data_IF_392460193425
#
_entry.id   IF_392460193425
#
_cell.length_a   1.000
_cell.length_b   1.000
_cell.length_c   1.000
_cell.angle_alpha   90.00
_cell.angle_beta   90.00
_cell.angle_gamma   90.00
#
_symmetry.space_group_name_H-M   'P 1'
#
loop_
_entity.id
_entity.type
_entity.pdbx_description
1 polymer ?
#
# COMPACT_ATOMS: atom_id res chain seq x y z
N UNK A 1 -9.63 3.98 -18.81
CA UNK A 1 -10.78 3.46 -20.07
C UNK A 1 -10.55 1.70 -19.79
N UNK A 2 -12.52 1.34 -20.19
CA UNK A 2 -12.18 -0.02 -20.50
C UNK A 2 -11.53 -0.56 -21.43
N UNK A 3 -10.74 -1.73 -21.56
CA UNK A 3 -10.03 -1.99 -23.31
C UNK A 3 -11.55 -2.84 -23.72
N UNK A 4 -11.05 -2.48 -24.90
CA UNK A 4 -12.59 -2.69 -25.96
C UNK A 4 -11.97 -4.19 -26.38
N UNK A 5 -10.96 -5.09 -25.87
CA UNK A 5 -10.14 -5.90 -26.72
C UNK A 5 -11.05 -7.35 -25.90
N UNK A 6 -11.48 -8.26 -26.79
CA UNK A 6 -12.12 -9.47 -26.41
C UNK A 6 -11.96 -10.41 -25.78
N UNK A 7 -10.50 -10.31 -27.03
CA UNK A 7 -10.01 -12.29 -27.22
C UNK A 7 -8.97 -12.09 -26.42
N UNK A 8 -8.66 -12.77 -25.43
CA UNK A 8 -8.26 -13.82 -23.91
C UNK A 8 -6.55 -13.49 -24.56
N UNK A 9 -6.47 -14.16 -26.00
CA UNK A 9 -4.43 -14.73 -25.74
C UNK A 9 -4.25 -13.25 -26.71
N UNK A 10 -5.04 -12.35 -27.21
CA UNK A 10 -4.90 -11.00 -27.64
C UNK A 10 -4.60 -10.00 -26.43
N UNK A 11 -5.19 -10.44 -25.31
CA UNK A 11 -4.64 -9.64 -24.12
C UNK A 11 -2.75 -10.12 -24.04
N UNK A 12 -2.40 -9.67 -24.25
CA UNK A 12 -1.13 -9.93 -24.39
C UNK A 12 -0.30 -9.39 -22.57
N UNK A 13 -0.55 -10.53 -22.26
CA UNK A 13 -0.98 -10.47 -20.78
C UNK A 13 1.07 -10.36 -20.45
N UNK A 14 1.75 -9.26 -20.93
CA UNK A 14 3.01 -9.28 -20.47
C UNK A 14 3.33 -8.29 -19.19
N UNK A 15 2.80 -9.09 -18.02
CA UNK A 15 3.34 -9.17 -16.78
C UNK A 15 4.93 -9.83 -16.80
N UNK A 16 5.60 -8.93 -15.96
CA UNK A 16 7.17 -9.25 -15.37
C UNK A 16 6.66 -10.41 -14.28
N UNK A 17 7.63 -11.26 -14.31
CA UNK A 17 7.19 -13.09 -13.73
C UNK A 17 7.63 -12.12 -12.14
N UNK A 18 6.85 -13.18 -11.54
CA UNK A 18 6.81 -13.44 -9.73
C UNK A 18 8.41 -13.16 -9.71
N UNK A 19 9.34 -12.38 -8.12
CA UNK A 19 10.90 -12.02 -8.21
C UNK A 19 10.71 -13.27 -6.49
N UNK A 20 11.93 -13.56 -6.65
CA UNK A 20 12.34 -14.30 -5.37
C UNK A 20 11.58 -12.98 -3.88
N UNK A 21 11.67 -14.10 -2.95
CA UNK A 21 11.52 -13.27 -1.74
C UNK A 21 12.76 -12.98 -0.83
N UNK A 22 13.09 -11.69 -0.10
CA UNK A 22 11.58 -11.28 0.37
C UNK A 22 11.03 -10.60 -0.78
N UNK A 23 10.00 -9.38 -0.61
CA UNK A 23 9.35 -8.27 -1.08
C UNK A 23 10.17 -7.27 -0.36
N UNK A 24 10.27 -6.26 -1.34
CA UNK A 24 10.79 -5.23 -0.87
C UNK A 24 9.82 -4.20 -0.93
N UNK A 25 9.41 -3.02 0.24
CA UNK A 25 8.14 -2.61 0.62
C UNK A 25 8.72 -1.12 0.65
N UNK A 26 8.63 0.22 -0.01
CA UNK A 26 8.87 1.38 0.62
C UNK A 26 7.50 2.04 1.10
N UNK A 27 7.12 2.70 2.36
CA UNK A 27 6.06 2.62 2.91
C UNK A 27 5.95 4.27 3.17
N UNK A 28 5.17 4.70 2.89
CA UNK A 28 4.92 6.29 2.81
C UNK A 28 3.79 6.76 3.28
N UNK A 29 4.00 7.77 4.63
CA UNK A 29 3.27 8.05 5.98
C UNK A 29 2.80 9.37 4.95
N UNK A 30 1.47 9.59 4.78
CA UNK A 30 1.67 11.15 4.25
C UNK A 30 0.04 11.78 5.13
N UNK A 31 0.56 12.85 5.41
CA UNK A 31 -0.38 13.31 7.23
C UNK A 31 -0.60 14.72 6.91
N UNK A 32 -2.08 15.14 7.65
CA UNK A 32 -2.96 16.22 7.24
C UNK A 32 -2.23 17.26 8.18
N UNK A 33 -2.41 18.56 7.63
CA UNK A 33 -1.73 19.50 7.59
C UNK A 33 -2.50 20.20 9.17
N UNK A 34 -3.11 19.92 9.53
CA UNK A 34 -3.74 20.84 10.78
C UNK A 34 -3.01 20.42 12.18
N UNK A 35 -2.20 19.43 11.73
CA UNK A 35 -1.60 18.57 12.96
C UNK A 35 -0.23 19.74 13.03
N UNK A 36 -0.08 19.62 14.99
CA UNK A 36 1.20 20.38 15.21
C UNK A 36 1.92 19.39 14.82
N UNK A 37 3.74 19.68 14.72
CA UNK A 37 4.80 18.63 14.33
C UNK A 37 4.82 17.48 15.49
N UNK A 38 4.26 17.68 16.67
CA UNK A 38 4.66 16.78 17.74
C UNK A 38 3.33 15.44 17.04
N UNK A 39 2.22 15.98 16.65
CA UNK A 39 0.85 15.39 16.93
C UNK A 39 1.39 14.76 15.44
N UNK A 40 2.34 15.27 14.46
CA UNK A 40 2.80 14.85 13.47
C UNK A 40 3.36 13.49 13.57
N UNK A 41 4.51 13.70 14.12
CA UNK A 41 5.45 12.78 14.62
C UNK A 41 4.69 11.63 15.36
N UNK A 42 3.63 11.52 16.08
CA UNK A 42 2.94 10.56 16.89
C UNK A 42 2.16 9.68 16.00
N UNK A 43 1.17 10.12 15.08
CA UNK A 43 0.45 9.33 13.62
C UNK A 43 1.36 8.82 12.85
N UNK A 44 2.85 9.17 12.35
CA UNK A 44 3.50 8.02 11.37
C UNK A 44 4.07 6.93 12.75
N UNK A 45 4.78 7.45 13.98
CA UNK A 45 5.19 6.16 14.49
C UNK A 45 3.71 5.14 14.70
N UNK A 46 2.87 6.01 15.08
CA UNK A 46 1.46 5.15 15.02
C UNK A 46 1.13 3.77 14.21
N UNK A 47 1.26 4.73 12.72
CA UNK A 47 1.13 4.11 11.73
C UNK A 47 2.09 3.46 11.38
N UNK A 48 3.98 3.75 11.42
CA UNK A 48 4.37 2.91 10.99
C UNK A 48 4.28 1.57 12.03
N UNK A 49 4.30 1.83 12.82
CA UNK A 49 4.12 0.56 14.41
C UNK A 49 2.82 -0.51 13.92
N UNK A 50 1.79 0.03 13.13
CA UNK A 50 0.13 -0.51 13.14
C UNK A 50 1.24 -1.66 11.73
N UNK A 51 1.90 -1.07 10.81
CA UNK A 51 1.93 -1.91 9.86
C UNK A 51 3.30 -3.12 10.11
N UNK A 52 4.52 -2.22 11.01
CA UNK A 52 5.33 -3.55 11.96
C UNK A 52 4.98 -4.36 12.52
N UNK A 53 3.27 -3.97 13.37
CA UNK A 53 2.83 -5.31 14.04
C UNK A 53 1.86 -6.14 13.47
N UNK A 54 1.73 -5.58 11.89
CA UNK A 54 0.73 -6.79 10.98
C UNK A 54 1.33 -7.39 10.34
N UNK A 55 2.71 -7.22 10.20
CA UNK A 55 3.98 -8.01 9.39
C UNK A 55 4.44 -8.81 10.21
N UNK A 56 4.88 -8.32 11.55
CA UNK A 56 5.96 -9.02 12.55
C UNK A 56 4.91 -10.09 13.18
N UNK A 57 3.41 -10.29 13.04
CA UNK A 57 2.27 -10.99 14.01
C UNK A 57 2.69 -12.83 12.80
N UNK A 58 2.74 -12.77 11.62
CA UNK A 58 3.22 -13.84 11.05
C UNK A 58 4.75 -14.47 10.67
N UNK A 59 5.64 -13.49 10.66
CA UNK A 59 6.84 -13.47 10.51
C UNK A 59 7.42 -14.04 12.23
N UNK A 60 6.59 -14.32 12.84
CA UNK A 60 7.42 -14.93 14.17
C UNK A 60 6.93 -16.16 14.30
N UNK A 61 7.14 -16.93 13.13
CA UNK A 61 7.55 -18.18 12.90
C UNK A 61 9.15 -18.89 13.02
N UNK A 62 9.66 -17.92 13.01
CA UNK A 62 11.29 -18.04 13.09
C UNK A 62 11.72 -18.10 11.67
N UNK A 63 11.02 -17.71 10.65
CA UNK A 63 12.19 -17.97 9.13
C UNK A 63 12.75 -16.53 8.96
N UNK A 64 13.29 -16.97 7.83
CA UNK A 64 13.87 -15.44 7.21
C UNK A 64 12.85 -14.45 7.13
N UNK A 65 12.56 -13.00 6.93
CA UNK A 65 11.72 -11.94 6.44
C UNK A 65 11.40 -12.62 5.42
N UNK A 66 9.82 -12.07 4.90
CA UNK A 66 9.27 -12.32 3.86
C UNK A 66 8.59 -11.11 2.67
N UNK A 67 9.21 -9.89 3.99
CA UNK A 67 9.03 -8.32 3.57
C UNK A 67 9.83 -7.84 4.17
N UNK A 68 10.45 -6.64 3.96
CA UNK A 68 11.59 -5.76 4.51
C UNK A 68 10.76 -4.86 3.59
N UNK A 69 11.11 -3.72 5.02
CA UNK A 69 10.08 -1.94 4.64
C UNK A 69 11.27 -1.16 4.90
N UNK A 70 11.84 -0.38 3.92
CA UNK A 70 11.71 1.15 3.98
C UNK A 70 10.97 2.06 4.21
N UNK A 71 10.87 3.27 5.30
CA UNK A 71 10.36 4.06 5.87
C UNK A 71 10.74 5.10 5.15
N UNK A 72 9.50 5.89 4.29
CA UNK A 72 9.85 7.68 4.03
C UNK A 72 9.71 8.76 4.83
N UNK A 73 10.86 9.11 5.09
CA UNK A 73 10.36 10.08 6.36
C UNK A 73 9.65 11.49 5.44
N UNK A 74 9.50 11.85 4.29
CA UNK A 74 8.70 12.92 3.98
C UNK A 74 8.18 12.31 2.28
N UNK A 75 7.23 12.77 2.29
CA UNK A 75 5.94 11.84 1.33
C UNK A 75 5.83 12.45 -0.02
N UNK A 76 7.07 13.39 -0.12
CA UNK A 76 7.41 14.08 -1.53
C UNK A 76 7.41 12.70 -2.53
N UNK A 77 7.14 13.91 -4.30
CA UNK A 77 7.13 12.76 -5.04
C UNK A 77 8.92 12.49 -5.44
N UNK A 78 9.47 13.50 -5.37
CA UNK A 78 11.08 13.45 -5.12
C UNK A 78 11.56 12.52 -4.92
N UNK A 79 11.64 12.14 -3.48
CA UNK A 79 11.94 11.61 -2.33
C UNK A 79 11.51 10.36 -2.52
N UNK A 80 10.17 9.99 -2.86
CA UNK A 80 9.87 8.40 -3.26
C UNK A 80 10.37 8.12 -4.58
N UNK A 81 11.02 8.88 -5.40
CA UNK A 81 11.96 8.41 -6.70
C UNK A 81 13.08 8.35 -6.36
N UNK A 82 13.65 9.23 -5.78
CA UNK A 82 14.76 8.83 -5.05
C UNK A 82 14.96 7.68 -4.35
N UNK A 83 14.04 6.86 -3.33
CA UNK A 83 14.12 5.47 -2.69
C UNK A 83 14.10 4.88 -3.91
N UNK A 84 12.99 4.60 -4.62
CA UNK A 84 13.16 3.44 -5.54
C UNK A 84 14.29 3.47 -6.37
N UNK A 85 15.22 4.82 -7.02
CA UNK A 85 16.37 4.40 -7.63
C UNK A 85 17.75 3.98 -7.10
N UNK A 86 17.74 3.96 -5.67
CA UNK A 86 18.65 3.67 -4.73
C UNK A 86 18.24 1.74 -4.79
N UNK A 87 17.17 1.91 -4.22
CA UNK A 87 17.11 0.44 -3.61
C UNK A 87 16.12 -0.66 -4.21
N UNK A 88 15.09 -0.47 -5.28
CA UNK A 88 14.83 -1.03 -5.90
C UNK A 88 13.59 -1.40 -5.33
N UNK A 89 12.04 -1.32 -5.08
CA UNK A 89 11.35 -1.21 -4.36
C UNK A 89 10.17 -2.40 -5.26
N UNK A 90 9.37 -3.84 -4.87
CA UNK A 90 8.40 -4.37 -5.57
C UNK A 90 6.85 -3.32 -5.04
N UNK A 91 6.97 -3.03 -3.86
CA UNK A 91 5.83 -2.85 -3.28
C UNK A 91 5.94 -0.79 -3.10
N UNK A 92 5.09 -0.28 -3.56
CA UNK A 92 5.08 0.94 -2.81
C UNK A 92 3.64 1.11 -1.94
N UNK A 93 4.21 1.24 -0.28
CA UNK A 93 2.47 1.67 0.07
C UNK A 93 2.41 3.00 0.16
N UNK A 94 1.66 4.05 0.36
CA UNK A 94 0.88 4.92 0.68
C UNK A 94 -0.20 5.14 1.63
N UNK A 95 -0.02 5.64 2.90
CA UNK A 95 -1.09 5.72 3.64
C UNK A 95 -1.06 7.34 3.98
N UNK A 96 -2.67 7.60 3.81
CA UNK A 96 -2.66 8.95 4.23
C UNK A 96 -3.63 9.67 3.55
N UNK A 97 -4.30 10.48 3.38
CA UNK A 97 -5.53 11.57 2.55
C UNK A 97 -5.40 11.43 1.47
N UNK A 98 -6.68 11.16 0.78
CA UNK A 98 -7.26 11.18 -0.55
C UNK A 98 -8.49 12.50 -0.41
N UNK A 99 -8.34 13.16 -1.27
CA UNK A 99 -9.73 13.64 -1.69
C UNK A 99 -10.50 13.37 -3.02
N UNK A 100 -12.05 13.71 -3.58
CA UNK A 100 -12.41 14.05 -4.90
C UNK A 100 -12.72 15.97 -4.57
N UNK A 101 -12.06 16.39 -5.49
CA UNK A 101 -12.37 18.11 -5.64
C UNK A 101 -14.20 17.65 -6.67
N UNK A 102 -15.14 17.49 -5.87
CA UNK A 102 -16.69 17.33 -7.01
C UNK A 102 -16.57 18.90 -8.09
N UNK A 103 -16.08 19.74 -7.69
CA UNK A 103 -16.25 20.96 -8.92
C UNK A 103 -15.23 20.82 -10.03
N UNK A 104 -14.33 20.11 -9.59
CA UNK A 104 -13.58 19.98 -10.75
C UNK A 104 -13.69 18.59 -11.51
N UNK A 105 -14.15 17.68 -10.51
CA UNK A 105 -14.08 16.16 -11.01
C UNK A 105 -12.73 15.39 -10.93
N UNK A 106 -11.94 15.81 -9.53
CA UNK A 106 -10.71 15.71 -9.81
C UNK A 106 -10.18 14.51 -8.39
N UNK A 107 -9.75 13.43 -8.48
CA UNK A 107 -8.93 13.32 -7.46
C UNK A 107 -7.72 13.90 -6.84
N UNK A 108 -7.45 13.94 -5.59
CA UNK A 108 -5.99 14.41 -5.01
C UNK A 108 -5.72 13.63 -4.31
N UNK A 109 -4.10 12.93 -3.84
CA UNK A 109 -3.84 12.83 -2.59
C UNK A 109 -3.16 13.99 -2.11
N UNK A 110 -3.17 13.83 -0.87
CA UNK A 110 -2.39 15.19 -0.05
C UNK A 110 -0.92 14.15 0.74
N UNK A 111 -0.17 14.69 -0.08
CA UNK A 111 1.22 14.00 0.02
C UNK A 111 1.91 15.61 0.37
N UNK A 112 3.44 15.58 0.55
CA UNK A 112 4.36 16.58 1.03
C UNK A 112 5.06 17.28 -0.29
N UNK A 113 5.55 18.52 -0.27
CA UNK A 113 6.55 18.61 -1.16
C UNK A 113 8.07 18.48 -0.40
N UNK A 114 8.76 19.14 -1.29
CA UNK A 114 10.45 18.98 -0.57
C UNK A 114 10.72 19.65 0.62
N UNK A 115 9.88 20.33 1.32
CA UNK A 115 10.03 21.31 2.36
C UNK A 115 9.49 20.53 3.40
N UNK A 116 8.70 19.90 3.32
CA UNK A 116 7.69 18.58 4.24
C UNK A 116 6.50 19.61 4.11
N UNK A 117 5.87 20.82 3.52
CA UNK A 117 4.27 21.30 3.25
C UNK A 117 3.60 20.41 2.80
N UNK A 118 2.34 20.21 2.69
CA UNK A 118 1.57 20.00 2.30
C UNK A 118 1.04 20.04 0.68
N UNK A 119 1.17 19.24 -0.38
CA UNK A 119 0.77 19.31 -1.83
C UNK A 119 -0.17 18.49 -2.03
N UNK A 120 -1.05 18.80 -2.72
CA UNK A 120 -2.34 18.35 -3.71
C UNK A 120 -1.42 17.41 -4.72
N UNK A 121 -1.51 16.03 -4.34
CA UNK A 121 -0.58 15.52 -6.03
C UNK A 121 -1.62 14.75 -6.99
N UNK A 122 -1.80 14.87 -7.96
CA UNK A 122 -2.62 14.22 -9.15
C UNK A 122 -2.02 12.92 -8.80
N UNK A 123 -3.30 11.67 -9.77
CA UNK A 123 -2.68 10.21 -9.89
C UNK A 123 -1.69 10.21 -10.90
N UNK A 124 -1.93 10.95 -12.03
CA UNK A 124 -1.05 11.09 -13.40
C UNK A 124 0.26 11.70 -13.03
N UNK A 125 0.82 12.75 -11.66
CA UNK A 125 1.85 13.09 -11.66
C UNK A 125 2.44 11.84 -10.66
N UNK A 126 1.81 11.37 -9.65
CA UNK A 126 2.71 9.90 -9.19
C UNK A 126 2.59 8.92 -10.11
N UNK A 127 1.80 8.30 -10.78
CA UNK A 127 1.70 7.83 -12.11
C UNK A 127 3.11 8.25 -13.34
N UNK A 128 3.58 9.05 -13.17
CA UNK A 128 4.46 9.64 -13.82
C UNK A 128 5.62 9.57 -13.25
N UNK A 129 6.20 9.63 -12.23
CA UNK A 129 6.64 9.13 -11.08
C UNK A 129 7.00 7.93 -11.44
N UNK A 130 6.33 7.23 -10.86
CA UNK A 130 6.38 5.32 -10.62
C UNK A 130 6.76 4.64 -11.97
N UNK A 131 6.20 5.15 -13.06
CA UNK A 131 6.05 4.07 -14.17
C UNK A 131 8.13 4.40 -14.63
N UNK A 132 8.62 5.75 -14.31
CA UNK A 132 10.21 5.52 -14.23
C UNK A 132 10.83 4.07 -13.51
N UNK A 133 10.49 3.34 -12.66
CA UNK A 133 11.02 2.42 -12.03
C UNK A 133 10.31 1.14 -12.20
N UNK A 134 10.31 0.37 -13.15
CA UNK A 134 10.30 -0.97 -13.61
C UNK A 134 10.08 -1.79 -12.51
N UNK A 135 10.95 -2.00 -11.09
CA UNK A 135 11.11 -2.92 -10.19
C UNK A 135 9.60 -2.40 -9.65
N UNK A 136 8.76 -1.73 -9.47
CA UNK A 136 7.19 -1.82 -8.67
C UNK A 136 6.26 -2.45 -9.68
N UNK A 137 6.16 -3.37 -8.76
CA UNK A 137 4.76 -4.42 -9.18
C UNK A 137 3.48 -4.11 -8.78
N UNK A 138 3.38 -3.51 -7.53
CA UNK A 138 2.26 -3.04 -6.93
C UNK A 138 2.45 -2.02 -5.95
N UNK A 139 1.31 -1.02 -6.43
CA UNK A 139 0.77 0.00 -5.48
C UNK A 139 -0.13 0.24 -4.64
N UNK A 140 -0.14 0.60 -3.28
CA UNK A 140 -1.26 0.40 -2.03
C UNK A 140 -1.83 1.82 -2.39
N UNK A 141 -2.78 2.20 -2.54
CA UNK A 141 -2.96 3.08 -2.00
C UNK A 141 -4.15 3.11 -0.58
N UNK A 142 -3.85 3.40 0.29
CA UNK A 142 -4.41 3.34 1.89
C UNK A 142 -4.83 4.68 2.44
N UNK A 143 -5.71 5.28 1.23
CA UNK A 143 -5.87 6.40 1.05
C UNK A 143 -7.48 6.95 1.14
N UNK A 144 -8.17 7.86 1.50
CA UNK A 144 -9.97 7.78 1.14
C UNK A 144 -10.12 8.02 -0.07
N UNK A 145 -10.90 7.83 -0.42
CA UNK A 145 -11.50 8.08 -1.83
C UNK A 145 -11.04 8.11 -3.16
N UNK A 146 -9.87 7.31 -2.76
CA UNK A 146 -8.52 7.16 -3.99
C UNK A 146 -9.14 6.33 -5.45
N UNK A 147 -10.27 5.20 -4.77
CA UNK A 147 -10.83 4.75 -5.91
C UNK A 147 -12.51 5.42 -6.35
N UNK A 148 -12.48 6.68 -6.58
CA UNK A 148 -13.71 7.18 -6.71
C UNK A 148 -13.70 7.33 -8.39
N UNK A 149 -14.96 6.80 -8.93
CA UNK A 149 -15.07 7.14 -10.39
C UNK A 149 -15.69 8.63 -10.74
N UNK A 150 -14.86 8.63 -11.85
CA UNK A 150 -14.83 9.62 -13.12
C UNK A 150 -13.52 10.63 -12.12
N UNK A 151 -12.72 10.33 -12.92
CA UNK A 151 -11.06 11.41 -12.73
C UNK A 151 -10.57 11.09 -11.47
N UNK A 152 -11.00 10.13 -10.96
CA UNK A 152 -10.22 9.72 -9.36
C UNK A 152 -8.66 9.05 -9.64
N UNK A 153 -7.96 9.40 -8.30
CA UNK A 153 -6.63 8.84 -8.30
C UNK A 153 -6.51 7.97 -9.37
N UNK A 154 -7.29 6.85 -8.70
CA UNK A 154 -6.29 5.42 -9.72
C UNK A 154 -6.78 5.44 -10.61
N UNK A 155 -7.81 6.20 -11.60
CA UNK A 155 -8.02 6.17 -13.08
C UNK A 155 -7.25 6.84 -13.55
N UNK A 156 -6.87 8.17 -12.84
CA UNK A 156 -5.59 8.63 -13.58
C UNK A 156 -4.10 7.75 -13.87
N UNK A 157 -4.02 7.22 -12.52
CA UNK A 157 -2.80 6.10 -12.84
C UNK A 157 -2.67 5.28 -13.46
N UNK A 158 -3.96 4.70 -13.81
CA UNK A 158 -4.17 3.59 -14.83
C UNK A 158 -3.39 3.53 -15.96
N UNK A 159 -3.44 4.89 -16.65
CA UNK A 159 -2.85 5.25 -17.75
C UNK A 159 -1.47 5.03 -18.22
N UNK A 160 -0.71 5.08 -16.68
CA UNK A 160 0.77 5.33 -16.56
C UNK A 160 1.16 3.89 -16.42
N UNK A 161 0.38 2.45 -16.69
CA UNK A 161 0.80 1.08 -16.92
C UNK A 161 1.52 0.52 -15.65
N UNK A 162 1.13 1.27 -14.76
CA UNK A 162 1.59 0.16 -13.24
C UNK A 162 0.99 -1.16 -13.38
N UNK A 163 2.10 -2.14 -13.02
CA UNK A 163 0.98 -3.29 -13.21
C UNK A 163 -0.16 -3.78 -12.56
N UNK A 164 0.19 -3.31 -11.03
CA UNK A 164 -1.12 -3.59 -10.18
C UNK A 164 -1.32 -2.57 -9.26
N UNK A 165 -2.57 -2.39 -9.14
CA UNK A 165 -3.03 -1.07 -7.87
C UNK A 165 -3.83 -1.40 -7.02
N UNK A 166 -3.74 -1.69 -5.83
CA UNK A 166 -4.78 -1.60 -4.41
C UNK A 166 -4.90 -0.41 -3.99
N UNK A 167 -6.64 -0.22 -3.92
CA UNK A 167 -6.59 1.17 -3.45
C UNK A 167 -8.23 0.88 -2.98
N UNK A 168 -8.49 2.21 -1.70
CA UNK A 168 -9.47 2.39 -1.11
C UNK A 168 -10.70 3.18 -1.73
N UNK A 169 -11.82 2.77 -2.38
CA UNK A 169 -13.07 3.23 -2.62
C UNK A 169 -14.00 4.02 -1.80
N UNK A 170 -13.98 4.02 -0.60
CA UNK A 170 -14.04 4.83 0.93
C UNK A 170 -13.51 4.93 2.01
N UNK A 171 -13.55 5.63 2.94
CA UNK A 171 -13.05 5.70 3.97
C UNK A 171 -12.60 4.23 4.80
N UNK A 172 -11.80 4.00 5.59
CA UNK A 172 -11.02 2.50 6.36
C UNK A 172 -10.97 3.02 7.88
N UNK A 173 -11.51 2.54 8.77
CA UNK A 173 -11.42 3.12 10.34
C UNK A 173 -10.11 2.39 10.57
N UNK A 174 -8.71 2.65 11.50
CA UNK A 174 -7.56 2.50 11.79
C UNK A 174 -7.51 0.81 12.31
N UNK A 175 -8.84 0.11 12.79
CA UNK A 175 -8.66 -1.05 13.00
C UNK A 175 -9.16 -1.76 11.68
N UNK A 176 -9.94 -1.49 10.97
CA UNK A 176 -10.07 -2.65 9.54
C UNK A 176 -8.99 -1.83 8.34
N UNK A 177 -8.01 -1.06 8.46
CA UNK A 177 -6.84 -0.89 8.38
C UNK A 177 -5.81 -1.79 8.27
N UNK A 178 -5.50 -1.98 9.64
CA UNK A 178 -4.68 -2.98 10.29
C UNK A 178 -5.11 -4.35 9.83
N UNK A 179 -6.61 -4.43 10.29
CA UNK A 179 -6.85 -6.25 10.01
C UNK A 179 -6.88 -6.44 8.15
N UNK A 180 -7.02 -5.33 7.52
CA UNK A 180 -7.07 -5.57 5.63
C UNK A 180 -5.40 -5.90 5.77
N UNK A 181 -4.27 -5.06 5.93
CA UNK A 181 -2.84 -4.87 6.12
C UNK A 181 -2.47 -6.17 6.55
N UNK A 182 -2.77 -6.50 7.53
CA UNK A 182 -2.19 -7.92 8.45
C UNK A 182 -2.99 -8.79 7.02
N UNK A 183 -4.00 -9.43 6.82
CA UNK A 183 -4.15 -9.99 6.41
C UNK A 183 -3.62 -10.11 4.63
N UNK A 184 -3.70 -8.73 3.79
CA UNK A 184 -3.38 -9.14 2.51
C UNK A 184 -1.68 -9.50 2.77
N UNK A 185 -0.87 -8.94 3.50
CA UNK A 185 0.45 -9.41 3.42
C UNK A 185 0.84 -10.08 4.07
N UNK A 186 0.10 -10.90 5.04
CA UNK A 186 0.22 -12.52 5.26
C UNK A 186 0.15 -13.18 3.67
N UNK A 187 -1.19 -13.26 3.06
CA UNK A 187 -1.71 -14.09 1.99
C UNK A 187 0.01 -13.81 0.66
N UNK A 188 0.10 -12.35 0.22
CA UNK A 188 1.43 -12.28 -0.21
C UNK A 188 2.87 -12.84 0.07
N UNK A 189 2.93 -12.68 1.37
CA UNK A 189 4.25 -13.35 1.92
C UNK A 189 4.23 -15.48 1.65
N UNK A 190 3.08 -15.87 1.56
CA UNK A 190 2.93 -17.21 1.66
C UNK A 190 2.98 -17.26 -0.07
N UNK A 191 3.14 -16.15 -1.00
CA UNK A 191 3.40 -16.13 -2.40
C UNK A 191 1.86 -16.57 -3.31
N UNK A 192 0.92 -16.33 -2.71
CA UNK A 192 -0.73 -15.96 -2.81
C UNK A 192 -0.88 -15.12 -4.13
N UNK A 193 -1.56 -15.42 -4.95
CA UNK A 193 -1.86 -14.13 -6.23
C UNK A 193 -2.49 -12.83 -5.26
N UNK A 194 -2.12 -11.38 -6.15
CA UNK A 194 -3.30 -10.49 -5.76
C UNK A 194 -4.31 -10.60 -5.07
N UNK A 195 -5.47 -11.12 -6.20
CA UNK A 195 -6.60 -11.48 -6.29
C UNK A 195 -6.88 -12.55 -5.14
N UNK A 196 -5.99 -13.16 -4.83
CA UNK A 196 -6.25 -14.01 -3.31
C UNK A 196 -5.81 -13.26 -2.43
N UNK A 197 -4.92 -12.48 -2.01
CA UNK A 197 -4.42 -11.83 -1.08
C UNK A 197 -5.84 -10.40 -0.96
N UNK A 198 -6.13 -10.44 -2.07
CA UNK A 198 -7.76 -9.15 -2.18
C UNK A 198 -8.50 -9.98 -1.20
N UNK A 199 -8.48 -10.72 -1.86
CA UNK A 199 -10.24 -11.92 -1.03
C UNK A 199 -9.50 -12.59 0.18
N UNK A 200 -8.82 -12.86 0.77
CA UNK A 200 -8.11 -12.78 2.16
C UNK A 200 -8.33 -11.81 3.00
N UNK A 201 -8.02 -11.14 2.40
CA UNK A 201 -8.18 -9.78 3.41
C UNK A 201 -9.50 -9.26 3.91
N UNK A 202 -10.64 -9.16 2.77
CA UNK A 202 -11.95 -8.89 2.38
C UNK A 202 -12.93 -9.88 3.33
N UNK A 203 -12.39 -11.50 3.35
CA UNK A 203 -13.03 -12.39 4.05
C UNK A 203 -12.33 -11.82 5.68
N UNK A 204 -11.36 -11.63 6.05
CA UNK A 204 -10.98 -11.32 7.57
C UNK A 204 -11.89 -10.03 7.93
N UNK A 205 -11.65 -8.75 6.93
CA UNK A 205 -12.49 -7.69 7.46
C UNK A 205 -14.47 -8.13 7.32
N UNK A 206 -14.72 -9.06 6.99
CA UNK A 206 -15.88 -9.57 6.91
C UNK A 206 -16.56 -10.67 8.34
N UNK A 207 -15.27 -10.98 9.01
CA UNK A 207 -15.24 -11.75 10.08
C UNK A 207 -15.06 -10.99 11.44
N UNK A 208 -14.07 -9.32 11.48
CA UNK A 208 -13.83 -8.81 12.28
C UNK A 208 -15.52 -8.21 12.21
N UNK A 209 -15.98 -7.41 11.59
CA UNK A 209 -17.11 -7.07 11.19
C UNK A 209 -18.74 -7.85 11.86
N UNK A 210 -18.40 -9.02 11.74
CA UNK A 210 -19.21 -10.27 13.20
C UNK A 210 -19.05 -10.02 13.78
N UNK A 211 -17.69 -9.91 14.49
CA UNK A 211 -17.15 -10.38 15.59
C UNK A 211 -17.36 -8.77 16.47
N UNK A 212 -17.53 -7.54 15.81
CA UNK A 212 -17.86 -6.30 16.36
C UNK A 212 -19.06 -5.88 16.54
N UNK A 213 -20.03 -6.85 15.77
CA UNK A 213 -21.50 -7.01 15.63
C UNK A 213 -21.99 -8.04 16.72
N UNK A 214 -21.09 -8.74 17.31
CA UNK A 214 -21.43 -9.89 18.57
C UNK A 214 -20.94 -9.49 19.78
N UNK A 215 -20.30 -8.32 19.82
CA UNK A 215 -19.72 -7.92 21.02
C UNK A 215 -20.57 -6.81 21.52
N UNK A 216 -21.52 -5.65 20.56
CA UNK A 216 -21.84 -4.83 20.54
C UNK A 216 -22.92 -4.72 19.39
N UNK A 217 -24.42 -5.30 19.79
CA UNK A 217 -25.32 -5.59 18.77
C UNK A 217 -25.92 -4.03 18.41
N UNK A 218 -26.00 -3.26 19.49
CA UNK A 218 -26.88 -2.24 19.60
C UNK A 218 -25.77 -0.85 18.78
N UNK A 219 -24.64 -1.26 18.81
CA UNK A 219 -24.06 -0.03 18.01
C UNK A 219 -24.37 0.09 16.66
N UNK A 220 -24.54 0.78 15.51
CA UNK A 220 -24.08 0.35 14.46
C UNK A 220 -22.48 -0.06 13.58
N UNK A 221 -22.37 -0.92 12.85
CA UNK A 221 -20.90 -1.09 12.56
C UNK A 221 -20.65 -1.13 11.53
N UNK A 222 -19.09 -0.43 11.21
CA UNK A 222 -19.17 -0.10 9.41
C UNK A 222 -18.57 -1.26 8.44
N UNK A 223 -19.69 -1.77 7.56
CA UNK A 223 -19.04 -2.23 6.81
C UNK A 223 -17.73 -1.99 5.32
N UNK A 224 -16.55 -2.32 5.89
CA UNK A 224 -15.45 -2.10 5.36
C UNK A 224 -14.78 -2.79 4.26
N UNK A 225 -15.29 -4.15 4.47
CA UNK A 225 -14.44 -5.26 3.30
C UNK A 225 -15.09 -5.46 2.21
N UNK A 226 -16.12 -4.36 1.42
CA UNK A 226 -15.91 -4.07 -0.10
C UNK A 226 -15.39 -2.56 -0.52
N UNK A 227 -14.55 -2.31 0.76
CA UNK A 227 -13.84 -1.03 0.30
C UNK A 227 -12.49 -1.09 -0.53
N UNK A 228 -11.83 -1.87 -0.60
CA UNK A 228 -10.40 -2.64 -1.30
C UNK A 228 -11.02 -2.57 -2.67
N UNK A 229 -10.54 -1.97 -3.61
CA UNK A 229 -10.45 -2.83 -5.08
C UNK A 229 -8.91 -3.28 -5.73
N UNK A 230 -9.01 -3.65 -6.73
CA UNK A 230 -7.85 -3.98 -7.16
C UNK A 230 -7.96 -3.55 -8.76
N UNK A 231 -6.66 -2.82 -9.43
CA UNK A 231 -6.81 -2.63 -10.79
C UNK A 231 -5.50 -3.39 -11.06
N UNK A 232 -5.73 -3.84 -11.93
CA UNK A 232 -4.63 -4.46 -12.93
C UNK A 232 -4.30 -3.75 -14.67
N UNK A 233 -3.49 -3.40 -14.47
CA UNK A 233 -3.03 -2.93 -16.11
C UNK A 233 -2.57 -4.04 -16.70
N UNK A 234 -1.92 -5.44 -16.09
CA UNK A 234 -0.67 -6.05 -16.62
C UNK A 234 -1.65 -7.51 -15.92
N UNK A 235 -1.17 -9.00 -16.28
CA UNK A 235 -1.27 -9.78 -15.47
C UNK A 235 -0.17 -9.89 -14.37
N UNK A 236 -0.64 -10.22 -13.38
CA UNK A 236 0.34 -10.54 -12.33
C UNK A 236 -0.05 -11.74 -11.37
N UNK A 237 1.60 -12.46 -11.62
CA UNK A 237 1.24 -14.01 -10.99
C UNK A 237 1.75 -13.91 -9.45
N UNK A 238 1.91 -14.60 -8.55
CA UNK A 238 2.44 -14.42 -7.47
C UNK A 238 3.44 -13.32 -7.23
N UNK A 239 3.40 -12.22 -6.42
CA UNK A 239 4.16 -11.28 -6.15
C UNK A 239 6.03 -11.87 -5.47
N UNK A 240 5.87 -13.06 -4.75
CA UNK A 240 6.41 -13.90 -4.06
C UNK A 240 6.65 -15.52 -4.99
N UNK A 241 7.66 -16.11 -5.59
CA UNK A 241 8.22 -17.26 -5.80
C UNK A 241 8.59 -17.85 -4.73
N UNK A 242 7.77 -18.88 -4.30
CA UNK A 242 8.33 -19.94 -2.85
C UNK A 242 9.00 -20.87 -3.30
N UNK A 243 9.65 -20.78 -4.44
CA UNK A 243 10.77 -22.04 -5.14
C UNK A 243 11.44 -21.33 -5.17
N UNK A 244 12.06 -19.95 -5.39
CA UNK A 244 13.53 -19.64 -5.81
C UNK A 244 13.58 -19.05 -4.35
N UNK A 245 15.26 -18.64 -3.89
CA UNK A 245 15.67 -18.16 -2.55
C UNK A 245 16.23 -16.87 -3.15
N UNK A 246 15.91 -15.90 -2.55
CA UNK A 246 16.12 -14.52 -2.61
C UNK A 246 17.14 -13.69 -1.44
N UNK A 247 18.19 -13.10 -1.80
CA UNK A 247 19.37 -13.19 -0.81
C UNK A 247 18.94 -11.43 -0.44
N UNK A 248 19.29 -11.05 0.78
CA UNK A 248 18.69 -9.83 1.15
C UNK A 248 20.09 -8.69 0.90
N UNK A 249 19.91 -7.82 -0.05
CA UNK A 249 21.17 -6.48 -0.34
C UNK A 249 21.72 -6.40 0.81
N UNK A 250 22.96 -6.29 0.05
CA UNK A 250 24.12 -5.75 1.79
C UNK A 250 23.72 -4.56 1.86
N UNK A 251 23.41 -3.75 1.37
CA UNK A 251 22.90 -2.30 1.40
C UNK A 251 21.26 -2.41 1.99
N UNK A 252 20.06 -3.44 2.20
CA UNK A 252 18.82 -3.50 2.41
C UNK A 252 18.71 -3.30 3.96
N UNK A 253 19.67 -2.29 4.62
CA UNK A 253 19.62 -2.74 6.13
C UNK A 253 17.70 -2.34 6.61
N UNK A 254 17.52 -3.48 7.37
CA UNK A 254 15.90 -3.04 8.07
C UNK A 254 16.19 -1.62 8.49
N UNK A 255 16.01 -0.37 8.36
CA UNK A 255 16.25 0.28 9.55
C UNK A 255 15.26 0.43 10.66
N UNK A 256 14.44 -0.22 10.92
CA UNK A 256 13.77 -0.73 11.91
C UNK A 256 14.04 -1.96 13.13
N UNK A 257 15.53 -2.27 12.91
CA UNK A 257 15.93 -3.07 14.57
C UNK A 257 15.51 -1.40 15.23
N UNK A 258 14.29 -1.61 16.03
CA UNK A 258 14.27 -0.61 17.21
C UNK A 258 15.37 -0.90 18.10
N UNK A 259 16.64 -0.43 17.99
CA UNK A 259 17.42 -0.19 19.25
C UNK A 259 16.79 0.69 20.06
N UNK A 260 16.33 -0.36 20.80
CA UNK A 260 15.39 0.41 22.52
C UNK A 260 16.54 1.78 22.87
N UNK A 261 16.03 3.20 23.11
CA UNK A 261 16.40 3.92 23.61
C UNK A 261 17.03 2.92 24.75
N UNK A 262 18.29 2.97 25.52
CA UNK A 262 18.60 3.04 26.81
C UNK A 262 18.82 4.03 27.53
N UNK A 263 17.66 3.92 28.40
CA UNK A 263 17.10 5.06 29.13
C UNK A 263 18.60 4.84 30.22
N UNK A 264 18.86 5.89 30.86
CA UNK A 264 20.21 5.88 31.57
C UNK A 264 19.42 5.86 32.97
N UNK A 265 20.16 4.66 33.68
CA UNK A 265 19.55 4.48 34.74
C UNK A 265 19.79 5.58 35.92
#
# INVERSE_FOLDING_TARGET
MRTLEKDLPKFDMQGKAASAAPLKMLFVTALPENLNERSKLLEIEEEQKRLIDAIGSFEATGGEPKIVIEFLDTASLAEISEALRKHQHDIVHISGHGSYQKQVKQGVLHLEDEDGNHREVLGGELGETLRQHQCVKLLILSACETAMAGNGVVEQLAEFGLPSIVAMRFSVTDDGAKVFTTALYAALSKGETLTHALAAARESLWQYLLEQRRLDPHRPHLAEWFTPVVYLNQYTEALVNPKEKYVLPEDFTPAAIFSKPKIPA
#
